data_IF_523757289317
#
_entry.id   IF_523757289317
#
_cell.length_a   1.000
_cell.length_b   1.000
_cell.length_c   1.000
_cell.angle_alpha   90.00
_cell.angle_beta   90.00
_cell.angle_gamma   90.00
#
_symmetry.space_group_name_H-M   'P 1'
#
loop_
_entity.id
_entity.type
_entity.pdbx_description
1 polymer ?
#
# COMPACT_ATOMS: atom_id res chain seq x y z
N UNK A 1 13.92 -15.40 15.38
CA UNK A 1 13.75 -14.71 13.70
C UNK A 1 13.00 -16.27 13.25
N UNK A 2 11.59 -16.06 13.41
CA UNK A 2 11.02 -17.40 12.88
C UNK A 2 11.10 -18.04 11.85
N UNK A 3 11.36 -19.13 11.38
CA UNK A 3 11.81 -20.10 10.25
C UNK A 3 10.61 -19.93 9.04
N UNK A 4 9.20 -19.45 9.98
CA UNK A 4 7.87 -19.87 8.71
C UNK A 4 8.17 -18.28 8.32
N UNK A 5 8.59 -17.37 8.46
CA UNK A 5 8.66 -15.92 7.96
C UNK A 5 9.75 -16.26 6.61
N UNK A 6 10.80 -16.39 6.86
CA UNK A 6 11.64 -16.72 6.03
C UNK A 6 11.17 -18.34 4.74
N UNK A 7 10.26 -18.81 4.69
CA UNK A 7 10.05 -19.83 4.11
C UNK A 7 8.80 -19.42 3.43
N UNK A 8 7.97 -18.01 3.87
CA UNK A 8 6.79 -17.54 3.05
C UNK A 8 7.25 -16.76 2.68
N UNK A 9 8.61 -15.91 2.54
CA UNK A 9 8.87 -14.69 1.72
C UNK A 9 9.65 -15.50 0.68
N UNK A 10 10.47 -16.79 0.58
CA UNK A 10 10.86 -18.04 -0.25
C UNK A 10 9.98 -18.12 -1.37
N UNK A 11 8.76 -18.40 -0.89
CA UNK A 11 7.96 -19.00 -1.69
C UNK A 11 6.77 -17.99 -2.37
N UNK A 12 6.51 -16.80 -1.66
CA UNK A 12 5.88 -15.52 -2.10
C UNK A 12 6.95 -15.07 -3.12
N UNK A 13 8.46 -14.86 -3.32
CA UNK A 13 9.08 -13.83 -4.41
C UNK A 13 8.79 -14.88 -5.71
N UNK A 14 8.74 -16.05 -5.95
CA UNK A 14 8.82 -16.44 -7.18
C UNK A 14 6.79 -16.58 -7.39
N UNK A 15 6.05 -16.43 -6.82
CA UNK A 15 4.89 -16.48 -6.96
C UNK A 15 4.45 -14.94 -8.00
N UNK A 16 5.20 -14.12 -7.11
CA UNK A 16 4.92 -12.39 -7.35
C UNK A 16 5.72 -12.04 -8.38
N UNK A 17 6.81 -13.32 -9.20
CA UNK A 17 7.72 -12.91 -10.04
C UNK A 17 7.15 -13.66 -11.49
N UNK A 18 6.04 -14.52 -10.95
CA UNK A 18 5.41 -15.49 -12.07
C UNK A 18 4.09 -14.36 -12.17
N UNK A 19 2.89 -13.85 -11.35
CA UNK A 19 1.80 -13.33 -11.22
C UNK A 19 2.77 -11.54 -12.59
N UNK A 20 4.24 -11.12 -12.01
CA UNK A 20 4.39 -10.03 -12.73
C UNK A 20 4.90 -10.17 -14.51
N UNK A 21 5.17 -11.52 -14.90
CA UNK A 21 5.97 -11.82 -16.24
C UNK A 21 4.10 -12.45 -17.01
N UNK A 22 3.78 -13.17 -16.43
CA UNK A 22 2.62 -13.60 -17.12
C UNK A 22 0.65 -12.85 -16.67
N UNK A 23 0.82 -12.51 -15.61
CA UNK A 23 -0.12 -11.84 -15.26
C UNK A 23 -0.67 -10.61 -16.31
N UNK A 24 -2.21 -10.32 -16.12
CA UNK A 24 -2.25 -9.35 -17.12
C UNK A 24 -2.82 -8.13 -15.61
N UNK A 25 -2.75 -7.20 -16.67
CA UNK A 25 -2.79 -5.74 -15.60
C UNK A 25 -3.22 -5.72 -14.60
N UNK A 26 -5.15 -6.11 -14.71
CA UNK A 26 -5.83 -5.86 -14.03
C UNK A 26 -5.37 -7.12 -12.51
N UNK A 27 -4.64 -8.20 -13.14
CA UNK A 27 -4.37 -8.99 -12.17
C UNK A 27 -2.71 -8.83 -11.26
N UNK A 28 -2.40 -8.08 -11.81
CA UNK A 28 -0.88 -7.15 -11.33
C UNK A 28 -1.07 -6.20 -9.84
N UNK A 29 -2.62 -5.70 -10.39
CA UNK A 29 -3.48 -4.31 -9.93
C UNK A 29 -3.50 -4.95 -8.48
N UNK A 30 -4.25 -6.42 -8.75
CA UNK A 30 -4.88 -6.86 -7.31
C UNK A 30 -4.23 -7.39 -6.43
N UNK A 31 -2.98 -8.23 -7.06
CA UNK A 31 -2.04 -8.69 -6.54
C UNK A 31 -1.58 -7.80 -5.33
N UNK A 32 -0.97 -6.44 -6.21
CA UNK A 32 -0.24 -5.73 -5.46
C UNK A 32 -1.03 -4.15 -4.37
N UNK A 33 -2.29 -4.62 -4.35
CA UNK A 33 -2.99 -4.36 -3.71
C UNK A 33 -3.19 -5.00 -2.81
N UNK A 34 -3.46 -6.76 -2.72
CA UNK A 34 -3.56 -7.41 -1.45
C UNK A 34 -2.30 -7.43 -0.86
N UNK A 35 -0.72 -7.48 -1.37
CA UNK A 35 0.62 -7.31 -0.94
C UNK A 35 0.50 -6.34 0.15
N UNK A 36 -0.36 -4.97 -0.72
CA UNK A 36 0.01 -3.64 0.18
C UNK A 36 -0.90 -3.51 1.18
N UNK A 37 -2.06 -4.36 1.45
CA UNK A 37 -2.85 -4.47 2.49
C UNK A 37 -2.71 -5.53 3.68
N UNK A 38 -1.88 -6.73 3.05
CA UNK A 38 -1.52 -7.47 3.91
C UNK A 38 0.36 -6.55 5.14
N UNK A 39 0.69 -5.92 4.33
CA UNK A 39 2.10 -5.23 4.60
C UNK A 39 1.62 -4.53 5.97
N UNK A 40 0.76 -3.52 5.38
CA UNK A 40 -0.14 -2.22 6.12
C UNK A 40 -1.01 -2.77 7.25
N UNK A 41 -1.02 -4.41 7.53
CA UNK A 41 -1.66 -4.86 8.46
C UNK A 41 -0.97 -5.73 9.52
N UNK A 42 0.56 -5.70 9.25
CA UNK A 42 1.26 -6.39 10.04
C UNK A 42 2.34 -5.26 10.46
N UNK A 43 1.99 -3.92 9.78
CA UNK A 43 2.85 -2.36 10.33
C UNK A 43 1.86 -2.11 11.09
N UNK A 44 0.52 -2.26 10.67
CA UNK A 44 -0.24 -1.61 12.04
C UNK A 44 -0.54 -2.95 13.16
N UNK A 45 -0.03 -3.68 13.37
CA UNK A 45 -0.23 -4.76 14.53
C UNK A 45 1.61 -4.88 15.14
N UNK A 46 2.25 -4.22 14.35
CA UNK A 46 3.47 -4.03 15.10
C UNK A 46 3.43 -3.02 15.95
N UNK A 47 2.65 -1.29 15.86
CA UNK A 47 2.90 -0.71 16.51
C UNK A 47 1.60 -0.71 17.47
N UNK A 48 0.57 -1.60 17.51
CA UNK A 48 -0.42 -1.56 18.25
C UNK A 48 0.04 -2.97 19.41
N UNK A 49 1.25 -3.64 19.34
CA UNK A 49 1.60 -4.19 19.87
C UNK A 49 2.76 -3.91 20.90
N UNK A 50 3.34 -2.74 20.56
CA UNK A 50 4.48 -2.00 20.97
C UNK A 50 3.82 -0.71 22.35
N UNK A 51 2.33 -1.34 21.88
CA UNK A 51 1.70 0.04 22.49
C UNK A 51 2.04 1.73 22.48
N UNK A 52 2.76 1.96 21.44
CA UNK A 52 3.44 3.03 21.25
C UNK A 52 1.88 3.81 20.56
N UNK A 53 1.48 3.26 19.72
CA UNK A 53 0.24 3.96 18.94
C UNK A 53 -0.77 3.39 18.19
N UNK A 54 -1.95 3.70 18.22
CA UNK A 54 -2.68 3.05 17.40
C UNK A 54 -3.21 3.15 15.92
N UNK A 55 -3.22 3.14 15.18
CA UNK A 55 -2.89 3.50 13.65
C UNK A 55 -4.31 3.12 13.22
N UNK A 56 -4.88 4.15 12.59
CA UNK A 56 -6.15 4.18 11.87
C UNK A 56 -6.15 2.68 10.79
N UNK A 57 -6.14 1.78 10.78
CA UNK A 57 -6.19 0.49 9.95
C UNK A 57 -6.65 0.90 8.94
N UNK A 58 -8.35 0.75 8.60
CA UNK A 58 -9.42 1.53 8.10
C UNK A 58 -8.93 2.75 6.84
N UNK A 59 -8.64 3.33 7.50
CA UNK A 59 -7.70 4.32 6.76
C UNK A 59 -6.61 3.67 5.52
N UNK A 60 -5.83 2.83 6.09
CA UNK A 60 -5.04 2.43 5.40
C UNK A 60 -5.13 1.59 4.44
N UNK A 61 -6.28 0.89 4.39
CA UNK A 61 -7.23 -0.62 3.61
C UNK A 61 -7.32 0.39 2.34
N UNK A 62 -8.17 1.62 2.85
CA UNK A 62 -9.34 2.29 1.71
C UNK A 62 -7.76 2.75 0.94
N UNK A 63 -6.65 3.32 1.58
CA UNK A 63 -5.85 3.78 0.46
C UNK A 63 -4.99 2.46 -0.26
N UNK A 64 -5.07 1.51 0.56
CA UNK A 64 -4.51 -0.20 -0.77
C UNK A 64 -5.77 -0.33 -1.53
N UNK A 65 -7.12 0.21 -1.52
CA UNK A 65 -7.85 -0.12 -2.84
C UNK A 65 -8.33 1.03 -4.15
N UNK A 66 -6.92 2.19 -4.14
CA UNK A 66 -6.96 2.79 -5.01
C UNK A 66 -5.56 2.03 -5.38
N UNK A 67 -4.56 1.54 -4.90
CA UNK A 67 -3.67 0.72 -6.35
C UNK A 67 -4.69 -0.81 -7.13
N UNK A 68 -5.81 -1.21 -6.54
CA UNK A 68 -6.25 -1.70 -7.55
C UNK A 68 -7.17 -1.30 -8.21
N UNK A 69 -7.75 0.11 -8.41
CA UNK A 69 -8.26 0.45 -9.21
C UNK A 69 -7.66 1.63 -9.56
N UNK A 70 -6.34 1.51 -9.97
CA UNK A 70 -5.64 2.99 -10.45
C UNK A 70 -5.66 2.86 -12.34
N UNK A 71 -5.28 1.47 -12.69
CA UNK A 71 -5.45 1.57 -14.11
C UNK A 71 -7.23 1.51 -14.84
N UNK A 72 -8.23 1.65 -13.62
CA UNK A 72 -9.57 1.63 -13.99
C UNK A 72 -9.66 3.12 -14.37
N UNK A 73 -8.91 3.83 -14.35
CA UNK A 73 -8.64 5.47 -14.83
C UNK A 73 -8.08 5.52 -16.14
N UNK A 74 -8.31 6.69 -17.00
CA UNK A 74 -7.62 7.12 -17.72
C UNK A 74 -6.18 7.25 -17.29
N UNK A 75 -5.50 7.37 -18.33
CA UNK A 75 -4.01 7.69 -17.59
C UNK A 75 -3.68 9.14 -17.25
N UNK A 76 -4.20 9.83 -17.91
CA UNK A 76 -4.14 11.53 -17.94
C UNK A 76 -4.69 11.75 -16.25
N UNK A 77 -4.98 10.88 -15.79
CA UNK A 77 -5.66 10.98 -14.26
C UNK A 77 -4.65 10.27 -12.85
N UNK A 78 -3.56 9.44 -13.63
CA UNK A 78 -2.88 8.94 -12.70
C UNK A 78 -2.16 10.01 -12.24
N UNK A 79 -1.31 10.58 -12.40
CA UNK A 79 -0.38 11.73 -11.47
C UNK A 79 -1.70 12.39 -10.37
N UNK A 80 -2.50 13.00 -10.56
CA UNK A 80 -3.63 13.37 -9.86
C UNK A 80 -4.24 12.04 -8.73
N UNK A 81 -4.49 10.93 -9.10
CA UNK A 81 -4.88 9.91 -8.20
C UNK A 81 -3.50 9.69 -7.35
N UNK A 82 -2.54 9.23 -7.44
CA UNK A 82 -1.36 9.61 -7.12
C UNK A 82 -1.14 10.69 -6.40
N UNK A 83 -1.36 11.78 -6.37
CA UNK A 83 -1.01 13.25 -5.45
C UNK A 83 -2.17 13.41 -4.71
N UNK A 84 -3.36 12.97 -4.90
CA UNK A 84 -4.53 13.11 -4.30
C UNK A 84 -4.67 12.17 -3.18
N UNK A 85 -3.39 11.19 -2.52
CA UNK A 85 -3.85 10.21 -2.25
C UNK A 85 -3.58 10.50 -0.31
N UNK A 86 -2.22 11.49 -0.45
CA UNK A 86 -1.42 12.33 1.05
C UNK A 86 -2.52 13.42 1.03
N UNK A 87 -2.90 14.21 0.69
CA UNK A 87 -3.75 15.19 0.97
C UNK A 87 -4.98 14.55 1.80
N UNK A 88 -5.90 13.78 1.00
CA UNK A 88 -6.92 13.07 1.37
C UNK A 88 -7.12 12.15 2.46
N UNK A 89 -5.64 11.20 2.45
CA UNK A 89 -5.51 10.85 4.09
C UNK A 89 -5.00 11.89 5.21
N UNK A 90 -4.40 12.71 4.66
CA UNK A 90 -4.58 14.19 5.63
C UNK A 90 -5.40 14.57 6.46
N UNK A 91 -6.76 14.76 5.40
CA UNK A 91 -7.93 15.52 5.86
C UNK A 91 -8.74 14.23 6.49
N UNK A 92 -8.76 12.72 6.67
CA UNK A 92 -9.46 11.95 6.92
C UNK A 92 -8.85 11.45 8.15
N UNK A 93 -7.47 11.64 8.61
CA UNK A 93 -6.69 11.59 9.93
C UNK A 93 -7.61 12.83 10.77
N UNK A 94 -7.17 14.29 10.14
CA UNK A 94 -7.93 15.28 10.79
C UNK A 94 -9.57 15.21 11.54
N UNK A 95 -9.74 14.55 10.19
CA UNK A 95 -11.55 14.41 10.49
C UNK A 95 -11.69 13.70 11.71
N UNK A 96 -11.09 12.14 11.49
CA UNK A 96 -11.02 11.16 12.62
C UNK A 96 -10.38 11.62 13.98
N UNK A 97 -9.91 12.87 13.96
CA UNK A 97 -9.55 13.22 15.42
C UNK A 97 -10.65 14.43 15.91
N UNK A 98 -10.94 14.81 15.12
CA UNK A 98 -12.07 15.88 15.68
C UNK A 98 -13.63 14.56 16.03
N UNK A 99 -14.09 13.82 15.28
CA UNK A 99 -14.91 13.28 15.51
C UNK A 99 -14.50 12.32 16.45
N UNK A 100 -13.69 11.60 16.98
CA UNK A 100 -13.47 10.66 18.36
C UNK A 100 -13.09 11.79 19.64
N UNK A 101 -13.62 13.11 19.19
CA UNK A 101 -12.97 14.21 20.39
C UNK A 101 -11.50 13.80 21.02
N UNK A 102 -10.66 13.75 20.30
CA UNK A 102 -9.34 13.46 20.59
C UNK A 102 -8.91 12.59 20.86
N UNK A 103 -9.83 11.09 20.87
CA UNK A 103 -9.59 9.84 21.59
C UNK A 103 -8.37 9.27 20.58
N UNK A 104 -8.30 9.76 19.71
CA UNK A 104 -7.48 9.24 18.45
C UNK A 104 -6.04 10.94 18.60
N UNK A 105 -4.49 10.10 18.89
CA UNK A 105 -3.76 11.24 18.74
C UNK A 105 -2.69 11.23 18.06
N UNK A 106 -2.48 12.36 17.54
CA UNK A 106 -2.00 13.17 16.22
C UNK A 106 -0.56 11.77 16.14
N UNK A 107 -0.12 10.92 17.05
CA UNK A 107 0.87 10.02 16.86
C UNK A 107 0.03 8.83 16.35
N UNK A 108 -0.73 8.78 16.55
CA UNK A 108 -1.92 7.86 15.65
C UNK A 108 -2.02 7.96 14.44
N UNK A 109 -2.20 8.98 13.73
CA UNK A 109 -2.20 10.19 12.77
C UNK A 109 -1.01 10.08 12.08
N UNK A 110 -0.18 10.23 12.94
CA UNK A 110 1.58 10.16 11.63
C UNK A 110 1.88 9.05 11.60
N UNK A 111 1.50 8.21 12.50
CA UNK A 111 2.15 6.71 12.21
C UNK A 111 1.11 5.63 10.61
N UNK A 112 0.02 6.81 11.02
CA UNK A 112 -1.07 5.89 9.59
C UNK A 112 -0.23 6.39 8.66
N UNK A 113 -0.18 8.05 8.67
CA UNK A 113 0.21 8.61 7.38
C UNK A 113 1.32 7.89 6.78
N UNK A 114 2.35 7.83 7.78
CA UNK A 114 4.05 7.59 7.35
C UNK A 114 3.74 5.90 6.77
N UNK A 115 2.97 4.80 7.12
CA UNK A 115 2.44 3.43 6.53
C UNK A 115 2.22 4.06 5.34
N UNK A 116 1.22 4.86 4.95
CA UNK A 116 0.21 4.71 3.76
C UNK A 116 1.49 5.53 2.73
N UNK A 117 2.29 6.47 2.80
CA UNK A 117 3.45 6.82 2.12
C UNK A 117 4.59 5.82 1.84
N UNK A 118 4.69 5.38 3.06
CA UNK A 118 5.96 4.54 2.70
C UNK A 118 5.07 2.51 2.16
N UNK A 119 4.36 2.53 2.58
CA UNK A 119 3.54 0.66 2.00
C UNK A 119 3.37 1.25 0.35
N UNK A 120 2.05 2.37 1.10
CA UNK A 120 0.78 1.82 -0.21
C UNK A 120 1.24 2.78 -1.47
N UNK A 121 2.30 4.16 -1.29
CA UNK A 121 2.77 4.73 -2.38
C UNK A 121 3.87 4.15 -3.14
N UNK A 122 4.38 3.33 -2.27
CA UNK A 122 5.84 2.63 -2.79
C UNK A 122 5.26 1.50 -3.52
N UNK A 123 4.48 0.84 -3.13
CA UNK A 123 3.95 -0.25 -3.74
C UNK A 123 3.40 -0.06 -5.15
N UNK A 124 2.40 1.15 -5.14
CA UNK A 124 1.36 1.82 -6.34
C UNK A 124 2.25 2.09 -7.74
N UNK A 125 3.91 2.24 -7.49
CA UNK A 125 4.78 2.34 -8.01
C UNK A 125 5.00 1.47 -8.83
N UNK A 126 4.84 -0.10 -8.68
CA UNK A 126 4.86 -1.65 -9.42
C UNK A 126 3.75 -1.69 -9.88
N UNK A 127 2.46 -1.19 -10.27
CA UNK A 127 1.87 -1.82 -11.67
C UNK A 127 1.75 -0.44 -12.38
N UNK A 128 2.28 0.40 -12.28
CA UNK A 128 2.69 1.75 -12.62
C UNK A 128 3.84 1.47 -13.86
N UNK A 129 4.87 1.25 -12.70
CA UNK A 129 6.08 0.51 -14.31
C UNK A 129 5.45 -0.60 -15.11
N UNK A 130 5.06 -1.76 -14.57
CA UNK A 130 4.84 -2.57 -15.23
C UNK A 130 3.99 -2.07 -16.58
N UNK A 131 3.19 -1.03 -16.28
CA UNK A 131 2.13 -0.60 -17.62
C UNK A 131 2.70 0.16 -18.72
N UNK A 132 4.17 0.49 -18.10
CA UNK A 132 5.26 1.35 -19.33
C UNK A 132 5.44 0.71 -19.83
N UNK A 133 6.11 0.96 -21.19
CA UNK A 133 6.52 0.76 -22.45
C UNK A 133 7.95 -0.50 -21.68
N UNK A 134 7.73 -1.75 -22.21
CA UNK A 134 8.94 -2.25 -21.56
C UNK A 134 8.83 -2.90 -20.45
N UNK A 135 7.50 -2.23 -19.66
CA UNK A 135 7.43 -2.66 -18.10
C UNK A 135 8.03 -3.40 -17.84
N UNK A 136 8.22 -5.01 -18.33
CA UNK A 136 8.72 -5.65 -17.39
C UNK A 136 9.88 -5.93 -17.27
N UNK A 137 10.80 -5.60 -18.47
CA UNK A 137 12.14 -5.46 -18.46
C UNK A 137 12.54 -4.24 -17.08
N UNK A 138 11.93 -2.87 -16.61
CA UNK A 138 11.94 -1.93 -15.96
C UNK A 138 11.67 -2.56 -14.62
N UNK A 139 10.69 -3.32 -14.59
CA UNK A 139 10.76 -3.98 -12.91
C UNK A 139 11.72 -5.09 -12.25
N UNK A 140 12.81 -5.90 -13.54
CA UNK A 140 13.65 -6.19 -13.05
C UNK A 140 14.74 -5.63 -12.46
N UNK A 141 14.78 -4.48 -13.59
CA UNK A 141 15.88 -3.86 -13.09
C UNK A 141 15.54 -2.74 -11.33
N UNK A 142 14.43 -2.95 -10.93
CA UNK A 142 14.07 -2.45 -9.65
C UNK A 142 14.26 -3.48 -8.94
N UNK A 143 13.70 -4.04 -9.16
CA UNK A 143 14.15 -5.75 -7.82
C UNK A 143 15.43 -6.48 -7.72
#
# INVERSE_FOLDING_TARGET
MSIKRVISGLIGFPIVALVLIFGNQIVIDIAFAIIAAMSFHEYSHAFKVSDKAKPLTWLGYLACVTIALIHVFPREYLMLIIGAVVPIAILLCFAQILITKMKTTIIDAAVTLFGICYIVIFLMFMPIIRAAENGVFLIWYVM
#
